data_IF_792136194890
#
_entry.id   IF_792136194890
#
_cell.length_a   1.000
_cell.length_b   1.000
_cell.length_c   1.000
_cell.angle_alpha   90.00
_cell.angle_beta   90.00
_cell.angle_gamma   90.00
#
_symmetry.space_group_name_H-M   'P 1'
#
loop_
_entity.id
_entity.type
_entity.pdbx_description
1 polymer ?
#
# COMPACT_ATOMS: atom_id res chain seq x y z
N UNK A 1 -2.41 12.97 -44.44
CA UNK A 1 -2.61 11.80 -43.92
C UNK A 1 -1.08 11.58 -42.72
N UNK A 2 -1.33 12.54 -41.56
CA UNK A 2 -0.14 12.85 -40.53
C UNK A 2 -0.82 12.78 -39.39
N UNK A 3 -1.60 12.51 -38.82
CA UNK A 3 -2.60 12.91 -37.79
C UNK A 3 -2.45 11.91 -36.81
N UNK A 4 -2.24 10.31 -37.77
CA UNK A 4 -2.65 9.13 -37.24
C UNK A 4 -1.27 8.22 -36.52
N UNK A 5 -0.38 9.17 -36.74
CA UNK A 5 0.79 8.72 -35.88
C UNK A 5 1.17 9.14 -34.29
N UNK A 6 0.84 10.42 -34.48
CA UNK A 6 0.89 10.56 -32.97
C UNK A 6 -0.21 10.26 -31.75
N UNK A 7 -1.14 9.77 -32.02
CA UNK A 7 -1.83 8.91 -31.29
C UNK A 7 -1.63 7.58 -30.25
N UNK A 8 -0.57 6.69 -31.83
CA UNK A 8 -0.08 5.53 -31.34
C UNK A 8 0.84 5.79 -30.36
N UNK A 9 1.76 7.16 -30.34
CA UNK A 9 2.86 7.39 -28.97
C UNK A 9 2.13 7.55 -27.90
N UNK A 10 1.02 8.40 -28.06
CA UNK A 10 0.70 8.67 -26.83
C UNK A 10 0.01 7.36 -25.66
N UNK A 11 -0.89 6.30 -26.60
CA UNK A 11 -1.21 5.28 -26.18
C UNK A 11 0.23 4.13 -25.66
N UNK A 12 1.44 4.82 -26.06
CA UNK A 12 2.89 3.74 -25.51
C UNK A 12 3.41 4.47 -24.29
N UNK A 13 2.70 5.27 -24.00
CA UNK A 13 3.51 6.43 -22.59
C UNK A 13 1.90 5.78 -21.27
N UNK A 14 0.93 5.31 -22.15
CA UNK A 14 -0.02 4.97 -20.91
C UNK A 14 0.27 3.89 -20.30
N UNK A 15 1.30 2.87 -20.85
CA UNK A 15 2.18 1.61 -19.87
C UNK A 15 3.43 2.24 -19.83
N UNK A 16 3.56 3.34 -18.33
CA UNK A 16 4.28 3.25 -17.48
C UNK A 16 3.65 1.45 -16.63
N UNK A 17 4.53 0.48 -16.84
CA UNK A 17 4.92 -0.54 -16.30
C UNK A 17 4.71 0.32 -14.56
N UNK A 18 3.58 0.03 -14.17
CA UNK A 18 3.07 0.27 -12.81
C UNK A 18 4.54 -0.29 -12.08
N UNK A 19 5.01 1.34 -11.82
CA UNK A 19 6.00 0.57 -10.72
C UNK A 19 6.26 0.01 -9.73
N UNK A 20 6.68 -1.12 -9.41
CA UNK A 20 7.06 -1.90 -8.18
C UNK A 20 6.68 -1.15 -7.47
N UNK A 21 5.68 -0.49 -6.54
CA UNK A 21 5.30 0.47 -5.79
C UNK A 21 6.16 -0.19 -4.44
N UNK A 22 5.89 -1.20 -3.73
CA UNK A 22 6.90 -2.38 -3.00
C UNK A 22 8.13 -1.88 -2.75
N UNK A 23 8.38 -2.47 -4.20
CA UNK A 23 9.90 -3.14 -4.42
C UNK A 23 10.65 -1.28 -4.32
N UNK A 24 9.95 -0.21 -4.92
CA UNK A 24 10.73 0.94 -5.00
C UNK A 24 10.61 1.81 -3.66
N UNK A 25 9.30 1.64 -3.03
CA UNK A 25 9.61 2.00 -1.71
C UNK A 25 10.36 1.01 -0.35
N UNK A 26 10.58 -0.29 -0.80
CA UNK A 26 12.00 -0.52 0.26
C UNK A 26 13.13 -0.08 -0.24
N UNK A 27 13.21 0.42 -1.44
CA UNK A 27 14.81 1.00 -1.43
C UNK A 27 14.44 2.19 -0.89
N UNK A 28 13.54 3.16 -1.66
CA UNK A 28 13.56 4.63 -0.51
C UNK A 28 13.58 5.41 1.13
N UNK A 29 12.81 3.72 1.45
CA UNK A 29 12.68 4.05 2.69
C UNK A 29 13.36 3.61 3.67
N UNK A 30 14.26 2.01 3.62
CA UNK A 30 14.55 1.26 3.92
C UNK A 30 16.40 1.17 3.66
N UNK A 31 17.42 2.15 4.57
CA UNK A 31 18.22 2.22 4.23
C UNK A 31 19.47 0.84 3.89
N UNK A 32 20.48 0.59 3.35
CA UNK A 32 20.92 -0.55 2.80
C UNK A 32 21.34 -0.92 3.83
N UNK A 33 21.35 -1.95 4.84
CA UNK A 33 22.52 -2.74 6.39
C UNK A 33 21.72 -2.09 7.54
N UNK A 34 20.63 -1.36 7.07
CA UNK A 34 19.54 -1.29 8.29
C UNK A 34 19.38 -2.67 9.44
N UNK A 35 19.65 -2.97 10.33
CA UNK A 35 19.39 -4.40 11.15
C UNK A 35 17.96 -4.51 11.35
N UNK A 36 17.45 -3.54 11.18
CA UNK A 36 15.27 -3.90 11.25
C UNK A 36 14.88 -3.97 9.55
N UNK A 37 15.84 -4.13 8.28
CA UNK A 37 15.27 -4.42 7.41
C UNK A 37 15.25 -5.55 7.01
N UNK A 38 15.43 -6.56 7.35
CA UNK A 38 14.53 -7.71 6.89
C UNK A 38 12.87 -7.85 8.00
N UNK A 39 13.38 -7.16 8.76
CA UNK A 39 11.82 -7.31 9.46
C UNK A 39 11.27 -6.07 9.49
N UNK A 40 10.88 -5.10 8.61
CA UNK A 40 10.41 -4.46 8.08
C UNK A 40 9.92 -5.19 6.93
N UNK A 41 10.53 -5.39 6.24
CA UNK A 41 9.93 -5.96 4.82
C UNK A 41 9.23 -7.63 5.17
N UNK A 42 9.67 -8.24 6.01
CA UNK A 42 8.97 -9.52 7.06
C UNK A 42 7.47 -9.00 7.19
N UNK A 43 7.07 -7.68 7.96
CA UNK A 43 6.00 -7.28 8.45
C UNK A 43 5.16 -7.07 7.10
N UNK A 44 5.75 -6.14 6.62
CA UNK A 44 5.22 -5.71 5.09
C UNK A 44 5.00 -6.96 3.89
N UNK A 45 5.30 -7.80 3.73
CA UNK A 45 5.38 -8.86 3.37
C UNK A 45 4.14 -9.93 3.83
N UNK A 46 4.05 -10.00 5.14
CA UNK A 46 3.15 -10.73 5.75
C UNK A 46 2.27 -9.66 6.30
N UNK A 47 1.34 -8.67 5.96
CA UNK A 47 0.80 -8.03 6.10
C UNK A 47 0.57 -8.01 8.03
N UNK A 48 1.44 -8.09 8.67
CA UNK A 48 1.40 -8.66 10.22
C UNK A 48 1.77 -7.07 10.74
N UNK A 49 0.67 -5.86 11.13
CA UNK A 49 1.23 -4.81 11.37
C UNK A 49 0.40 -4.60 12.91
N UNK A 50 0.70 -5.59 13.37
CA UNK A 50 0.66 -5.28 14.81
C UNK A 50 1.38 -4.55 15.95
N UNK A 51 1.18 -3.76 16.79
CA UNK A 51 1.80 -2.58 17.33
C UNK A 51 2.67 -3.62 18.60
N UNK A 52 2.93 -4.56 18.30
CA UNK A 52 3.93 -4.59 19.66
C UNK A 52 5.53 -5.12 19.60
N UNK A 53 5.74 -3.97 18.62
CA UNK A 53 6.97 -3.90 18.15
C UNK A 53 7.90 -2.96 18.80
N UNK A 54 9.69 -3.13 18.94
CA UNK A 54 10.55 -1.69 19.12
C UNK A 54 9.82 -0.36 17.97
N UNK A 55 10.29 0.47 18.79
CA UNK A 55 9.64 1.91 17.72
C UNK A 55 10.43 1.96 16.87
N UNK A 56 11.53 1.52 16.72
CA UNK A 56 12.41 1.61 15.33
C UNK A 56 11.56 1.05 14.25
N UNK A 57 11.55 -0.09 14.85
CA UNK A 57 10.72 -0.85 13.59
C UNK A 57 9.13 -0.76 13.35
N UNK A 58 8.80 -0.16 14.06
CA UNK A 58 7.55 0.67 14.14
C UNK A 58 7.48 1.62 12.91
N UNK A 59 8.81 2.72 13.36
CA UNK A 59 8.51 3.90 12.56
C UNK A 59 9.26 3.32 11.60
N UNK A 60 10.13 2.76 10.89
CA UNK A 60 10.67 2.00 9.56
C UNK A 60 9.67 1.55 8.54
N UNK A 61 8.33 0.84 9.71
CA UNK A 61 7.27 0.20 9.04
C UNK A 61 5.85 0.44 8.62
N UNK A 62 6.18 2.45 9.41
CA UNK A 62 5.15 3.76 8.82
C UNK A 62 5.79 4.27 8.06
N UNK A 63 7.03 4.21 7.54
CA UNK A 63 7.93 5.14 7.15
C UNK A 63 7.25 4.50 5.36
N UNK A 64 7.50 3.21 5.24
CA UNK A 64 7.69 2.24 4.13
C UNK A 64 5.86 2.16 4.06
N UNK A 65 5.02 2.06 4.41
CA UNK A 65 3.62 2.16 3.86
C UNK A 65 3.46 3.49 3.99
N UNK A 66 3.78 4.55 4.61
CA UNK A 66 3.47 6.09 3.92
C UNK A 66 4.18 6.15 2.54
N UNK A 67 5.26 5.64 2.09
CA UNK A 67 5.78 5.54 1.04
C UNK A 67 4.53 4.98 0.26
N UNK A 68 3.88 3.20 0.08
CA UNK A 68 3.30 2.78 -0.62
C UNK A 68 2.04 3.23 -0.64
N UNK A 69 1.44 3.71 -0.10
CA UNK A 69 -0.23 4.43 0.36
C UNK A 69 -0.06 5.62 -0.49
N UNK A 70 1.14 6.76 -0.66
CA UNK A 70 1.29 7.91 -0.96
C UNK A 70 1.20 7.61 -2.89
N UNK A 71 2.27 6.39 -3.35
CA UNK A 71 2.68 6.43 -4.41
C UNK A 71 1.69 5.65 -5.22
N UNK A 72 0.66 4.65 -4.36
CA UNK A 72 -0.34 4.43 -4.64
C UNK A 72 -1.59 5.30 -5.12
N UNK A 73 -1.21 6.79 -4.71
CA UNK A 73 -2.57 7.80 -4.54
C UNK A 73 -3.75 7.32 -3.66
N UNK A 74 -3.23 6.08 -2.47
CA UNK A 74 -4.59 6.01 -1.74
C UNK A 74 -4.48 7.39 -0.70
N UNK A 75 -3.18 7.39 -0.37
CA UNK A 75 -3.34 8.73 0.98
C UNK A 75 -2.71 10.04 0.41
N UNK A 76 -2.96 11.32 0.50
CA UNK A 76 -2.23 12.69 0.94
C UNK A 76 -0.97 12.66 0.84
N UNK A 77 0.34 12.64 -0.07
CA UNK A 77 1.34 12.85 1.24
C UNK A 77 1.86 13.98 1.79
N UNK A 78 1.25 14.98 1.91
CA UNK A 78 1.15 16.01 2.53
C UNK A 78 -0.18 16.26 3.58
N UNK A 79 -1.21 15.80 3.54
CA UNK A 79 -2.03 16.12 4.86
C UNK A 79 -2.26 14.35 4.97
N UNK A 80 -1.80 13.56 4.50
CA UNK A 80 -1.73 12.09 5.37
C UNK A 80 -3.39 11.68 5.22
N UNK A 81 -4.17 12.21 4.27
CA UNK A 81 -5.90 11.97 3.99
C UNK A 81 -5.89 10.39 3.43
N UNK A 82 -6.71 9.76 3.85
CA UNK A 82 -7.17 8.63 2.63
C UNK A 82 -7.92 9.14 1.57
N UNK A 83 -7.56 8.64 0.47
CA UNK A 83 -8.24 8.92 -0.62
C UNK A 83 -9.47 7.51 -0.89
N UNK A 84 -10.19 7.38 -0.13
CA UNK A 84 -11.27 6.22 -0.21
C UNK A 84 -11.82 6.28 -1.88
N UNK A 85 -11.97 6.89 -2.48
CA UNK A 85 -12.81 7.11 -3.81
C UNK A 85 -11.28 6.05 -4.88
N UNK A 86 -10.21 6.62 -4.47
CA UNK A 86 -9.19 5.84 -5.12
C UNK A 86 -9.23 4.24 -5.07
N UNK A 87 -9.15 4.27 -3.93
CA UNK A 87 -9.37 2.72 -3.01
C UNK A 87 -10.49 2.26 -3.84
N UNK A 88 -11.28 2.05 -3.83
CA UNK A 88 -12.55 2.10 -4.31
C UNK A 88 -12.37 1.57 -6.07
N UNK A 89 -12.17 2.90 -6.77
CA UNK A 89 -11.67 2.35 -8.38
C UNK A 89 -10.83 1.48 -8.63
N UNK A 90 -9.43 1.30 -7.25
CA UNK A 90 -8.95 0.17 -8.15
C UNK A 90 -9.01 -1.08 -7.25
N UNK A 91 -10.08 -1.22 -6.34
CA UNK A 91 -10.56 -2.66 -6.11
C UNK A 91 -11.87 -3.15 -6.97
N UNK A 92 -12.44 -1.85 -7.80
CA UNK A 92 -13.46 -2.35 -8.86
C UNK A 92 -14.61 -2.33 -8.17
N UNK A 93 -14.90 -1.54 -7.21
CA UNK A 93 -16.04 -1.54 -6.22
C UNK A 93 -16.97 -0.44 -5.92
N UNK A 94 -17.44 0.33 -7.30
CA UNK A 94 -18.19 1.06 -7.39
C UNK A 94 -19.72 0.87 -7.06
N UNK A 95 -20.39 -0.49 -7.03
CA UNK A 95 -21.63 -1.26 -6.76
C UNK A 95 -21.50 -1.78 -5.77
N UNK A 96 -20.68 -1.97 -5.11
CA UNK A 96 -20.76 -2.87 -3.86
C UNK A 96 -20.67 -1.59 -2.40
N UNK A 97 -21.93 -1.04 -2.38
CA UNK A 97 -21.84 -0.32 -1.50
C UNK A 97 -21.39 -0.35 0.47
N UNK A 98 -21.52 -1.28 0.84
CA UNK A 98 -21.16 -2.31 1.82
C UNK A 98 -19.41 -2.13 1.77
N UNK A 99 -18.97 -2.02 0.77
CA UNK A 99 -17.73 -1.99 1.04
C UNK A 99 -17.27 -0.72 1.14
N UNK A 100 -17.91 -0.38 0.30
CA UNK A 100 -17.61 1.16 0.34
C UNK A 100 -17.39 2.19 1.68
N UNK A 101 -18.70 2.09 1.89
CA UNK A 101 -18.89 2.30 3.63
C UNK A 101 -18.03 1.56 4.76
N UNK A 102 -17.48 0.17 4.47
CA UNK A 102 -16.31 -0.22 5.35
C UNK A 102 -15.30 0.78 5.22
N UNK A 103 -14.73 0.75 4.19
CA UNK A 103 -13.39 1.50 3.42
C UNK A 103 -13.95 3.10 3.74
N UNK A 104 -14.84 3.42 3.63
CA UNK A 104 -15.33 4.79 4.24
C UNK A 104 -14.73 4.95 5.78
N UNK A 105 -15.13 4.43 6.94
CA UNK A 105 -14.86 4.36 7.64
C UNK A 105 -13.40 4.57 8.44
N UNK A 106 -12.55 3.95 7.64
CA UNK A 106 -10.94 4.32 7.58
C UNK A 106 -10.63 5.24 7.70
N UNK A 107 -11.09 6.34 7.24
CA UNK A 107 -10.55 8.15 7.50
C UNK A 107 -11.00 7.94 8.77
N UNK A 108 -9.43 8.89 8.89
CA UNK A 108 -9.11 9.10 10.31
C UNK A 108 -9.27 10.77 11.15
N UNK A 109 -9.70 11.24 11.64
CA UNK A 109 -9.61 13.06 12.03
C UNK A 109 -8.14 13.28 12.90
N UNK A 110 -7.71 11.63 13.51
CA UNK A 110 -7.11 12.08 14.97
C UNK A 110 -5.59 11.88 13.40
N UNK A 111 -4.41 12.84 14.09
CA UNK A 111 -3.21 13.04 12.94
C UNK A 111 -2.81 11.64 13.22
N UNK A 112 -2.34 10.88 14.63
CA UNK A 112 -1.28 9.75 14.89
C UNK A 112 -1.64 8.53 14.23
N UNK A 113 -2.98 8.51 13.86
CA UNK A 113 -3.72 7.78 12.67
C UNK A 113 -3.52 7.24 11.73
N UNK A 114 -3.01 9.08 10.65
CA UNK A 114 -3.36 9.36 9.83
C UNK A 114 -2.21 8.56 9.49
N UNK A 115 -1.63 7.45 9.05
CA UNK A 115 -0.33 7.05 8.42
C UNK A 115 -1.19 5.98 7.69
N UNK A 116 -0.16 5.14 6.51
CA UNK A 116 -0.29 4.42 5.55
C UNK A 116 -0.35 2.84 6.45
N UNK A 117 0.42 2.65 7.59
CA UNK A 117 0.68 0.92 8.20
C UNK A 117 -1.29 1.26 8.69
N UNK A 118 -1.67 2.37 9.50
CA UNK A 118 -2.82 2.06 9.93
C UNK A 118 -4.36 2.28 9.31
N UNK A 119 -4.15 3.06 7.89
CA UNK A 119 -4.92 2.72 7.15
C UNK A 119 -4.91 0.83 6.46
N UNK A 120 -4.11 0.81 6.29
CA UNK A 120 -3.77 -0.71 5.51
C UNK A 120 -4.54 -1.75 6.80
N UNK A 121 -4.15 -1.48 8.45
CA UNK A 121 -4.68 -1.83 9.12
C UNK A 121 -6.27 -1.95 9.60
N UNK A 122 -6.84 -0.70 9.16
CA UNK A 122 -8.03 -0.87 9.38
C UNK A 122 -8.89 -1.18 7.92
N UNK A 123 -8.02 -1.04 7.02
CA UNK A 123 -8.31 -1.80 5.58
C UNK A 123 -8.33 -3.57 5.58
N UNK A 124 -7.62 -4.02 6.35
CA UNK A 124 -7.85 -5.06 6.34
C UNK A 124 -8.62 -6.11 7.56
N UNK A 125 -9.04 -5.19 8.66
CA UNK A 125 -9.58 -5.29 9.82
C UNK A 125 -11.07 -6.37 9.21
N UNK A 126 -11.79 -7.10 9.68
CA UNK A 126 -13.06 -7.58 8.93
C UNK A 126 -13.90 -7.57 9.91
N UNK A 127 -14.54 -6.33 10.38
CA UNK A 127 -16.05 -6.38 11.42
C UNK A 127 -16.70 -7.21 10.97
N UNK A 128 -16.87 -7.82 9.59
CA UNK A 128 -18.12 -8.32 9.29
C UNK A 128 -17.84 -10.04 8.47
N UNK A 129 -16.70 -10.04 8.39
CA UNK A 129 -16.16 -11.06 7.35
C UNK A 129 -16.06 -11.02 6.07
N UNK A 130 -16.49 -10.15 5.57
CA UNK A 130 -16.61 -9.99 4.39
C UNK A 130 -14.87 -9.10 4.21
N UNK A 131 -14.53 -9.93 3.38
CA UNK A 131 -12.98 -9.08 2.45
C UNK A 131 -13.33 -8.05 1.79
N UNK A 132 -12.55 -7.30 1.77
CA UNK A 132 -12.82 -6.04 1.22
C UNK A 132 -11.66 -6.13 -0.76
N UNK A 133 -10.94 -7.56 -0.98
CA UNK A 133 -9.91 -7.33 -1.65
C UNK A 133 -8.82 -6.77 -1.41
N UNK A 134 -8.60 -5.89 -0.75
CA UNK A 134 -7.16 -5.23 -0.48
C UNK A 134 -6.02 -5.75 -0.32
N UNK A 135 -6.03 -7.03 0.12
CA UNK A 135 -4.72 -7.90 0.45
C UNK A 135 -4.73 -8.53 -1.08
N UNK A 136 -5.68 -9.04 -1.81
CA UNK A 136 -6.05 -9.76 -3.35
C UNK A 136 -4.97 -8.66 -4.12
N UNK A 137 -5.85 -7.72 -4.33
CA UNK A 137 -5.15 -6.35 -5.12
C UNK A 137 -3.67 -6.14 -5.18
N UNK A 138 -3.47 -5.98 -4.11
CA UNK A 138 -1.86 -5.33 -3.56
C UNK A 138 -0.74 -6.43 -4.02
N UNK A 139 -1.30 -7.94 -4.12
CA UNK A 139 -0.35 -9.01 -4.18
C UNK A 139 -0.35 -9.06 -5.60
N UNK A 140 -1.51 -8.82 -6.37
CA UNK A 140 -1.76 -9.07 -7.63
C UNK A 140 -0.95 -7.85 -8.41
N UNK A 141 -1.15 -7.03 -8.25
CA UNK A 141 -0.29 -5.75 -8.65
C UNK A 141 0.96 -5.77 -8.28
N UNK A 142 1.75 -6.77 -7.39
CA UNK A 142 3.09 -5.98 -6.38
C UNK A 142 3.45 -7.04 -6.48
N UNK A 143 3.47 -8.17 -8.05
CA UNK A 143 4.43 -9.83 -7.54
C UNK A 143 5.59 -9.65 -7.56
N UNK A 144 6.21 -8.53 -8.07
CA UNK A 144 7.25 -8.76 -7.74
C UNK A 144 8.42 -8.94 -6.13
N UNK A 145 7.63 -7.90 -5.36
CA UNK A 145 7.71 -8.16 -3.78
C UNK A 145 6.93 -8.84 -3.44
N UNK A 146 5.72 -9.82 -3.47
CA UNK A 146 5.17 -10.77 -2.63
C UNK A 146 5.75 -12.31 -3.45
N UNK A 147 6.22 -12.66 -4.18
CA UNK A 147 6.77 -13.58 -4.40
C UNK A 147 7.75 -13.84 -4.02
N UNK A 148 8.76 -13.05 -3.13
CA UNK A 148 9.76 -13.18 -2.55
C UNK A 148 9.06 -13.21 -0.86
N UNK A 149 10.22 -14.54 -0.40
CA UNK A 149 9.98 -14.62 1.08
C UNK A 149 10.95 -13.68 2.09
N UNK A 150 10.24 -12.80 2.36
CA UNK A 150 10.99 -11.49 3.46
C UNK A 150 11.69 -12.08 4.78
N UNK A 151 11.13 -13.04 5.21
CA UNK A 151 11.35 -13.34 6.95
C UNK A 151 12.35 -14.15 6.75
N UNK A 152 13.73 -14.25 5.78
CA UNK A 152 14.78 -15.16 6.34
C UNK A 152 15.23 -14.61 7.69
N UNK A 153 15.65 -15.59 8.70
CA UNK A 153 16.15 -14.83 9.85
C UNK A 153 15.74 -13.79 10.76
N UNK A 154 14.65 -13.97 10.88
CA UNK A 154 13.46 -12.70 10.91
C UNK A 154 12.90 -13.72 13.05
N UNK A 155 13.51 -13.51 13.82
CA UNK A 155 12.48 -13.62 15.36
C UNK A 155 11.89 -12.74 16.08
N UNK A 156 10.23 -13.26 16.15
CA UNK A 156 9.57 -12.54 17.03
C UNK A 156 9.80 -12.51 18.61
#
# INVERSE_FOLDING_TARGET
MWVSFALIVALFLAAKAAEDVYESCAKDTIESGNHWEHHILCKVGTFNMQDHDSQSLMDGTIKFMNCVFTKMAWMDGSKKELKVEKIISDLSLETDKKKKEQIGKCKSTDPEQQNGMKYLECLLRRPNKSDTGVLSFIKNREPVFFNKFHCKGVTF
#
